data_IF_031872584538
#
_entry.id   IF_031872584538
#
_cell.length_a   1.000
_cell.length_b   1.000
_cell.length_c   1.000
_cell.angle_alpha   90.00
_cell.angle_beta   90.00
_cell.angle_gamma   90.00
#
_symmetry.space_group_name_H-M   'P 1'
#
loop_
_entity.id
_entity.type
_entity.pdbx_description
1 polymer ?
#
# COMPACT_ATOMS: atom_id res chain seq x y z
N UNK A 1 -21.76 -26.51 -69.63
CA UNK A 1 -21.53 -24.75 -69.62
C UNK A 1 -21.53 -24.54 -68.14
N UNK A 2 -20.59 -24.15 -67.82
CA UNK A 2 -20.30 -24.11 -66.18
C UNK A 2 -19.75 -22.43 -66.22
N UNK A 3 -20.38 -21.90 -65.48
CA UNK A 3 -19.85 -20.35 -65.32
C UNK A 3 -19.07 -20.23 -63.79
N UNK A 4 -17.93 -20.27 -64.00
CA UNK A 4 -17.22 -19.71 -62.59
C UNK A 4 -17.19 -18.27 -62.41
N UNK A 5 -17.91 -17.79 -61.21
CA UNK A 5 -17.43 -16.87 -60.41
C UNK A 5 -16.00 -16.89 -59.74
N UNK A 6 -15.46 -15.81 -59.96
CA UNK A 6 -14.41 -15.32 -59.52
C UNK A 6 -15.25 -14.85 -58.28
N UNK A 7 -14.63 -14.92 -56.93
CA UNK A 7 -14.30 -13.80 -55.69
C UNK A 7 -12.79 -13.36 -55.65
N UNK A 8 -13.47 -11.48 -55.54
CA UNK A 8 -11.77 -11.12 -55.27
C UNK A 8 -12.19 -10.52 -53.91
N UNK A 9 -10.67 -11.26 -53.20
CA UNK A 9 -10.60 -10.81 -51.94
C UNK A 9 -9.40 -9.66 -51.70
N UNK A 10 -10.10 -8.65 -51.58
CA UNK A 10 -9.28 -6.91 -51.55
C UNK A 10 -8.47 -7.22 -50.04
N UNK A 11 -7.44 -7.69 -50.23
CA UNK A 11 -6.26 -7.51 -49.10
C UNK A 11 -6.22 -6.00 -48.90
N UNK A 12 -6.66 -5.61 -47.27
CA UNK A 12 -6.08 -4.59 -46.50
C UNK A 12 -5.34 -4.86 -46.06
N UNK A 13 -3.72 -4.50 -46.03
CA UNK A 13 -2.40 -4.21 -45.24
C UNK A 13 -3.00 -2.80 -44.52
N UNK A 14 -2.35 -3.22 -43.28
CA UNK A 14 -2.79 -2.21 -41.94
C UNK A 14 -1.01 -2.70 -41.84
N UNK A 15 -0.25 -1.53 -42.30
CA UNK A 15 1.07 -1.02 -41.82
C UNK A 15 0.84 -0.49 -40.56
N UNK A 16 1.30 -1.43 -39.29
CA UNK A 16 1.78 -1.08 -38.09
C UNK A 16 2.87 -0.25 -37.98
N UNK A 17 3.00 1.00 -38.29
CA UNK A 17 4.59 1.58 -37.56
C UNK A 17 4.74 1.28 -36.43
N UNK A 18 5.48 0.16 -35.72
CA UNK A 18 6.41 -0.05 -34.74
C UNK A 18 7.54 1.26 -34.70
N UNK A 19 7.26 2.12 -33.95
CA UNK A 19 8.20 3.34 -33.91
C UNK A 19 8.96 2.19 -32.54
N UNK A 20 10.33 1.57 -32.80
CA UNK A 20 10.79 0.96 -31.55
C UNK A 20 11.93 2.25 -31.38
N UNK A 21 11.65 3.54 -30.69
CA UNK A 21 12.88 3.79 -30.08
C UNK A 21 14.28 2.69 -29.13
N UNK A 22 15.15 2.46 -29.84
CA UNK A 22 16.34 1.95 -29.22
C UNK A 22 16.20 2.67 -28.32
N UNK A 23 16.01 2.64 -27.00
CA UNK A 23 16.72 3.23 -25.64
C UNK A 23 18.61 2.74 -25.18
N UNK A 24 19.26 3.69 -25.30
CA UNK A 24 20.80 3.72 -25.45
C UNK A 24 20.68 3.54 -23.79
N UNK A 25 21.28 2.17 -23.70
CA UNK A 25 21.95 1.63 -22.19
C UNK A 25 23.15 1.81 -21.79
N UNK A 26 23.82 3.26 -21.81
CA UNK A 26 24.75 3.52 -21.82
C UNK A 26 24.89 4.17 -20.39
N UNK A 27 23.81 4.80 -19.85
CA UNK A 27 24.10 5.51 -18.51
C UNK A 27 22.79 5.02 -17.64
N UNK A 28 22.34 3.58 -17.81
CA UNK A 28 21.88 3.02 -16.44
C UNK A 28 22.72 2.87 -15.24
N UNK A 29 22.31 4.17 -14.33
CA UNK A 29 23.38 3.60 -13.18
C UNK A 29 22.11 2.48 -12.25
N UNK A 30 22.31 1.31 -11.89
CA UNK A 30 21.33 0.43 -11.26
C UNK A 30 21.20 0.97 -10.11
N UNK A 31 19.75 1.17 -9.51
CA UNK A 31 18.97 1.75 -8.51
C UNK A 31 18.25 3.28 -8.65
N UNK A 32 18.67 3.99 -9.58
CA UNK A 32 17.84 5.26 -9.53
C UNK A 32 16.62 4.96 -10.84
N UNK A 33 15.23 4.98 -10.51
CA UNK A 33 14.55 5.34 -11.02
C UNK A 33 15.02 6.56 -12.02
N UNK A 34 14.28 6.77 -13.41
CA UNK A 34 14.25 8.35 -14.09
C UNK A 34 13.58 9.16 -13.78
N UNK A 35 14.10 10.32 -12.48
CA UNK A 35 13.45 11.00 -12.51
C UNK A 35 13.57 11.30 -10.70
N UNK A 36 14.32 10.16 -10.03
CA UNK A 36 14.81 10.37 -8.51
C UNK A 36 15.63 11.06 -8.48
N UNK A 37 15.52 12.29 -8.70
CA UNK A 37 16.23 13.54 -8.38
C UNK A 37 16.41 15.09 -9.35
N UNK A 38 15.33 15.02 -9.39
CA UNK A 38 14.45 16.20 -10.32
C UNK A 38 15.03 17.68 -9.39
N UNK A 39 16.07 17.99 -8.86
CA UNK A 39 16.25 19.46 -7.94
C UNK A 39 14.92 20.29 -8.32
N UNK A 40 14.31 20.70 -9.96
CA UNK A 40 13.20 21.28 -9.97
C UNK A 40 11.68 20.92 -9.01
N UNK A 41 11.94 19.62 -8.56
CA UNK A 41 10.21 18.94 -8.10
C UNK A 41 10.68 19.10 -6.17
N UNK A 42 11.69 19.86 -5.76
CA UNK A 42 11.22 20.17 -3.98
C UNK A 42 10.37 21.39 -4.18
N UNK A 43 9.29 20.67 -3.33
CA UNK A 43 8.07 22.01 -3.08
C UNK A 43 8.90 22.27 -1.50
N UNK A 44 8.43 24.01 -1.25
CA UNK A 44 9.23 24.48 0.03
C UNK A 44 7.89 25.61 0.07
N UNK A 45 7.85 25.66 1.10
CA UNK A 45 7.07 26.95 1.57
C UNK A 45 5.25 26.63 1.85
N UNK A 46 4.60 27.07 1.65
CA UNK A 46 2.88 26.93 2.19
C UNK A 46 2.75 26.47 0.52
N UNK A 47 2.22 24.92 1.02
CA UNK A 47 1.28 24.59 -0.13
C UNK A 47 -0.13 24.55 -0.06
N UNK A 48 -0.74 24.52 -1.17
CA UNK A 48 -2.10 24.22 -1.82
C UNK A 48 -2.46 22.92 -1.55
N UNK A 49 -3.83 22.29 -0.80
CA UNK A 49 -4.04 21.13 -0.84
C UNK A 49 -4.61 20.61 -2.46
N UNK A 50 -4.38 19.32 -2.71
CA UNK A 50 -5.07 18.82 -3.78
C UNK A 50 -6.70 18.63 -3.39
N UNK A 51 -7.28 19.02 -4.48
CA UNK A 51 -9.09 19.18 -4.29
C UNK A 51 -9.54 17.40 -4.57
N UNK A 52 -10.01 17.00 -3.66
CA UNK A 52 -10.86 15.58 -3.29
C UNK A 52 -12.58 16.03 -3.57
N UNK A 53 -13.02 15.98 -4.49
CA UNK A 53 -14.72 15.34 -5.04
C UNK A 53 -15.33 14.67 -3.74
N UNK A 54 -16.59 14.91 -3.29
CA UNK A 54 -17.65 14.91 -2.38
C UNK A 54 -17.65 13.49 -2.83
N UNK A 55 -17.61 12.73 -3.52
CA UNK A 55 -18.14 11.16 -3.47
C UNK A 55 -16.63 10.43 -3.88
N UNK A 56 -15.13 10.93 -3.82
CA UNK A 56 -14.07 10.50 -4.06
C UNK A 56 -13.33 10.63 -2.66
N UNK A 57 -12.51 9.41 -2.39
CA UNK A 57 -11.51 9.34 -1.49
C UNK A 57 -9.64 8.89 -1.81
N UNK A 58 -9.06 9.68 -1.28
CA UNK A 58 -7.69 10.09 -1.63
C UNK A 58 -6.98 9.24 -0.56
N UNK A 59 -6.35 7.79 -0.49
CA UNK A 59 -5.89 7.32 -0.31
C UNK A 59 -4.57 7.13 0.07
N UNK A 60 -3.38 7.20 0.97
CA UNK A 60 -1.51 6.96 0.95
C UNK A 60 -1.42 6.31 2.04
N UNK A 61 -0.66 5.04 1.66
CA UNK A 61 0.66 4.28 2.08
C UNK A 61 1.87 5.12 2.18
N UNK A 62 2.27 5.10 3.47
CA UNK A 62 3.69 5.55 3.60
C UNK A 62 4.43 5.05 5.07
N UNK A 63 5.26 4.09 4.49
CA UNK A 63 5.92 3.59 5.44
C UNK A 63 7.43 4.89 5.44
N UNK A 64 7.38 5.33 6.82
CA UNK A 64 7.91 6.11 7.25
C UNK A 64 9.43 6.27 7.98
N UNK A 65 10.15 4.94 7.80
CA UNK A 65 11.13 4.50 8.17
C UNK A 65 11.29 4.44 9.58
N UNK A 66 11.42 3.51 10.65
CA UNK A 66 11.70 3.45 11.71
C UNK A 66 12.43 4.71 12.14
N UNK A 67 12.01 5.48 13.65
CA UNK A 67 12.96 6.53 13.79
C UNK A 67 13.46 6.31 15.11
N UNK A 68 14.58 5.71 15.24
CA UNK A 68 15.45 4.83 16.63
C UNK A 68 16.93 5.70 16.53
N UNK A 69 16.65 6.66 15.86
CA UNK A 69 18.29 7.14 15.38
C UNK A 69 18.64 8.58 16.30
N UNK A 70 20.05 9.15 16.46
CA UNK A 70 19.86 10.28 17.33
C UNK A 70 19.37 11.66 16.62
N UNK A 71 19.62 11.44 15.49
CA UNK A 71 19.29 13.02 14.46
C UNK A 71 20.90 13.80 13.94
N UNK A 72 21.74 12.64 13.60
CA UNK A 72 23.53 13.47 13.29
C UNK A 72 23.70 12.73 11.82
N UNK A 73 22.39 12.25 11.04
CA UNK A 73 22.09 12.12 9.65
C UNK A 73 20.99 12.58 9.01
N UNK A 74 21.56 12.68 8.08
CA UNK A 74 20.09 13.24 7.04
C UNK A 74 19.08 12.38 6.60
N UNK A 75 19.76 11.04 7.05
CA UNK A 75 18.70 10.07 6.91
C UNK A 75 17.68 9.82 8.12
N UNK A 76 17.91 10.28 9.27
CA UNK A 76 17.72 9.93 10.25
C UNK A 76 16.01 10.93 10.85
N UNK A 77 15.18 10.75 11.17
CA UNK A 77 14.19 10.63 11.90
C UNK A 77 13.64 12.65 12.27
N UNK A 78 14.76 12.50 12.84
CA UNK A 78 14.95 14.40 13.73
C UNK A 78 15.19 15.15 12.43
N UNK A 79 16.02 14.66 11.40
CA UNK A 79 16.17 15.19 10.03
C UNK A 79 15.32 15.11 8.88
N UNK A 80 14.06 14.43 8.60
CA UNK A 80 13.50 14.00 7.57
C UNK A 80 12.11 14.53 8.26
N UNK A 81 12.00 14.32 9.11
CA UNK A 81 10.37 14.84 9.71
C UNK A 81 9.85 16.15 8.90
N UNK A 82 10.79 17.03 9.20
CA UNK A 82 10.19 18.36 8.94
C UNK A 82 9.46 18.32 7.56
N UNK A 83 9.36 17.75 6.53
CA UNK A 83 8.88 17.32 5.14
C UNK A 83 7.40 16.54 4.97
N UNK A 84 7.41 15.98 6.28
CA UNK A 84 6.43 15.08 6.65
C UNK A 84 4.78 16.21 6.69
N UNK A 85 4.51 17.64 7.20
CA UNK A 85 3.17 18.48 7.19
C UNK A 85 3.16 18.85 6.09
N UNK A 86 4.60 19.26 4.88
CA UNK A 86 4.55 19.60 4.11
C UNK A 86 3.89 18.91 2.65
N UNK A 87 4.38 17.25 2.92
CA UNK A 87 3.81 16.32 2.62
C UNK A 87 2.35 16.18 2.19
N UNK A 88 1.84 15.93 3.54
CA UNK A 88 0.83 15.39 3.92
C UNK A 88 -0.51 16.91 3.25
N UNK A 89 -0.28 18.10 3.84
CA UNK A 89 -1.03 19.31 3.31
C UNK A 89 -1.28 19.24 2.02
N UNK A 90 -0.05 18.78 0.93
CA UNK A 90 0.06 19.05 -0.59
C UNK A 90 -0.85 17.93 -0.91
N UNK A 91 -0.67 16.70 -0.14
CA UNK A 91 -1.74 15.27 -0.92
C UNK A 91 -2.96 15.02 -0.20
N UNK A 92 -3.06 16.05 0.69
CA UNK A 92 -4.62 15.85 1.41
C UNK A 92 -5.29 15.09 1.09
N UNK A 93 -4.77 13.58 1.60
CA UNK A 93 -5.50 12.57 2.02
C UNK A 93 -6.46 12.59 2.30
N UNK A 94 -7.51 11.35 2.07
CA UNK A 94 -8.85 11.30 3.20
C UNK A 94 -8.33 10.52 4.11
N UNK A 95 -7.53 9.52 3.88
CA UNK A 95 -6.69 8.08 5.07
C UNK A 95 -5.59 7.76 4.32
N UNK A 96 -4.61 7.74 6.04
CA UNK A 96 -3.43 7.46 5.51
C UNK A 96 -3.16 6.46 6.23
N UNK A 97 -2.19 4.71 5.63
CA UNK A 97 -1.93 4.37 6.59
C UNK A 97 -0.30 4.46 6.69
N UNK A 98 0.26 4.69 7.95
CA UNK A 98 1.80 4.52 8.02
C UNK A 98 2.39 3.19 8.36
N UNK A 99 3.13 2.69 7.80
CA UNK A 99 4.24 1.52 8.31
C UNK A 99 5.78 2.14 8.62
N UNK A 100 6.23 0.65 10.03
CA UNK A 100 7.11 1.50 10.77
C UNK A 100 7.45 2.60 11.73
N UNK A 101 6.04 3.36 11.86
CA UNK A 101 5.99 4.41 12.93
C UNK A 101 6.20 4.06 14.30
N UNK A 102 6.88 4.43 15.00
CA UNK A 102 7.10 4.01 16.31
C UNK A 102 6.46 5.29 16.69
N UNK A 103 5.30 5.45 18.34
CA UNK A 103 4.83 5.87 19.02
C UNK A 103 5.45 7.55 19.03
N UNK A 104 6.50 8.07 19.13
CA UNK A 104 7.24 9.30 19.24
C UNK A 104 7.41 10.51 17.40
N UNK A 105 7.02 9.16 16.44
CA UNK A 105 7.01 9.21 15.36
C UNK A 105 5.19 9.62 15.06
N UNK A 106 4.52 8.80 15.38
CA UNK A 106 3.24 8.70 15.23
C UNK A 106 2.60 9.99 16.24
N UNK A 107 3.12 10.65 17.22
CA UNK A 107 2.70 11.22 18.19
C UNK A 107 3.28 12.75 17.39
N UNK A 108 4.01 12.87 16.61
CA UNK A 108 4.92 14.13 16.01
C UNK A 108 3.58 14.53 14.77
N UNK A 109 3.22 13.16 13.75
CA UNK A 109 2.30 13.35 12.72
C UNK A 109 1.06 13.89 13.10
N UNK A 110 0.73 13.20 14.06
CA UNK A 110 -0.64 13.70 14.41
C UNK A 110 -0.61 14.59 14.73
N UNK A 111 0.47 15.34 15.81
CA UNK A 111 0.64 16.98 16.25
C UNK A 111 0.77 17.84 14.92
N UNK A 112 1.32 17.44 13.84
CA UNK A 112 1.38 18.13 12.81
C UNK A 112 0.51 18.09 11.77
N UNK A 113 -0.32 17.43 12.05
CA UNK A 113 -1.83 16.83 11.24
C UNK A 113 -3.08 17.59 12.12
N UNK A 114 -3.06 18.82 12.10
CA UNK A 114 -4.33 19.11 12.74
C UNK A 114 -5.76 18.88 11.97
N UNK A 115 -6.67 18.32 12.76
CA UNK A 115 -7.75 18.17 11.66
C UNK A 115 -7.80 16.73 10.72
N UNK A 116 -6.47 16.02 11.40
CA UNK A 116 -6.73 14.20 11.25
C UNK A 116 -6.60 13.86 12.52
N UNK A 117 -7.41 12.62 12.66
CA UNK A 117 -7.53 11.47 14.02
C UNK A 117 -6.68 10.80 13.68
N UNK A 118 -6.29 9.43 14.46
CA UNK A 118 -5.17 8.57 14.16
C UNK A 118 -6.07 7.63 15.36
N UNK A 119 -5.13 6.11 14.76
CA UNK A 119 -5.37 5.38 15.72
C UNK A 119 -4.28 4.05 15.07
N UNK A 120 -3.84 3.15 15.72
CA UNK A 120 -3.02 2.15 15.91
C UNK A 120 -2.19 1.51 17.61
N UNK A 121 -2.16 0.07 17.40
CA UNK A 121 -1.46 -0.22 18.63
C UNK A 121 -0.37 -0.79 18.33
N UNK A 122 0.68 -0.58 19.14
CA UNK A 122 2.48 -1.00 19.03
C UNK A 122 2.43 -2.56 18.92
N UNK A 123 2.84 -3.44 17.80
CA UNK A 123 2.88 -4.78 17.34
C UNK A 123 3.41 -5.64 18.62
N UNK A 124 4.40 -5.12 19.59
CA UNK A 124 5.28 -5.94 20.84
C UNK A 124 4.14 -6.08 22.14
N UNK A 125 3.43 -4.96 22.46
CA UNK A 125 2.56 -5.14 23.00
C UNK A 125 1.27 -4.64 23.09
N UNK A 126 0.57 -4.63 22.24
CA UNK A 126 -0.59 -4.31 21.83
C UNK A 126 -1.15 -2.55 22.61
N UNK A 127 -0.40 -1.53 22.65
CA UNK A 127 -0.10 -0.21 23.37
C UNK A 127 0.89 0.59 22.81
N UNK A 128 1.89 0.86 23.18
CA UNK A 128 2.74 1.77 22.30
C UNK A 128 4.13 1.22 21.85
N UNK A 129 4.48 0.28 22.39
CA UNK A 129 5.97 -0.88 22.13
C UNK A 129 5.62 -1.22 20.60
N UNK A 130 6.80 -1.00 19.95
CA UNK A 130 7.36 -1.87 18.75
C UNK A 130 6.58 -0.82 17.64
N UNK A 131 6.39 -1.44 16.07
CA UNK A 131 6.04 -0.21 15.10
C UNK A 131 4.58 -0.59 15.62
N UNK A 132 4.01 0.40 14.59
CA UNK A 132 2.98 1.03 14.95
C UNK A 132 2.20 0.94 13.67
N UNK A 133 1.16 0.06 12.71
CA UNK A 133 0.53 0.08 11.52
C UNK A 133 -0.48 1.20 11.73
N UNK A 134 -0.15 2.32 11.77
CA UNK A 134 -1.38 3.23 11.75
C UNK A 134 -2.38 3.97 10.92
N UNK A 135 -3.03 4.42 11.07
CA UNK A 135 -4.17 5.00 10.26
C UNK A 135 -4.63 6.30 10.46
N UNK A 136 -4.42 6.94 9.84
CA UNK A 136 -4.80 8.35 10.21
C UNK A 136 -6.05 8.71 9.18
N UNK A 137 -6.95 9.73 9.26
CA UNK A 137 -7.85 10.12 8.68
C UNK A 137 -8.31 11.65 9.04
N UNK A 138 -8.76 12.36 7.57
CA UNK A 138 -8.90 13.69 7.75
C UNK A 138 -10.91 14.00 8.30
N UNK A 139 -10.80 14.25 9.58
CA UNK A 139 -11.96 14.44 10.12
C UNK A 139 -12.60 15.35 9.57
N UNK A 140 -12.35 16.34 8.65
CA UNK A 140 -13.47 17.11 7.66
C UNK A 140 -14.01 16.42 6.80
N UNK A 141 -13.35 15.47 6.11
CA UNK A 141 -13.99 14.81 5.02
C UNK A 141 -14.78 13.03 5.66
N UNK A 142 -14.26 12.84 6.52
CA UNK A 142 -14.74 11.13 6.88
C UNK A 142 -14.91 11.31 8.29
N UNK A 143 -15.90 10.18 8.87
CA UNK A 143 -16.02 9.67 10.58
C UNK A 143 -15.79 8.14 10.55
N UNK A 144 -15.14 7.79 11.57
CA UNK A 144 -14.56 6.59 11.48
C UNK A 144 -15.80 6.42 12.46
N UNK A 145 -16.55 4.64 12.16
CA UNK A 145 -17.03 4.30 12.91
C UNK A 145 -17.04 3.25 13.51
N UNK A 146 -16.18 2.31 13.33
CA UNK A 146 -15.21 1.20 13.91
C UNK A 146 -13.58 1.22 13.21
N UNK A 147 -13.07 0.89 13.99
CA UNK A 147 -11.52 0.25 14.20
C UNK A 147 -11.02 -0.53 14.97
N UNK A 148 -10.34 -1.16 14.82
CA UNK A 148 -9.27 -2.25 15.26
C UNK A 148 -7.80 -2.58 14.87
N UNK A 149 -7.16 -3.10 15.41
CA UNK A 149 -5.36 -3.70 15.01
C UNK A 149 -5.92 -5.00 15.32
N UNK A 150 -5.18 -6.29 14.29
CA UNK A 150 -5.31 -7.75 14.46
C UNK A 150 -3.90 -8.25 14.58
N UNK A 151 -3.22 -8.95 14.46
CA UNK A 151 -1.75 -9.88 15.02
C UNK A 151 -2.18 -11.19 13.65
N UNK A 152 -1.46 -10.53 12.81
CA UNK A 152 -0.58 -11.31 11.91
C UNK A 152 -0.14 -12.59 12.08
N UNK A 153 -0.87 -12.88 12.77
CA UNK A 153 -0.56 -15.12 13.39
C UNK A 153 -1.73 -15.89 13.27
N UNK A 154 -1.78 -16.85 13.66
CA UNK A 154 -2.79 -18.18 14.01
C UNK A 154 -3.34 -17.57 15.32
N UNK A 155 -3.14 -16.56 15.86
CA UNK A 155 -3.81 -15.90 17.03
C UNK A 155 -3.73 -14.22 16.76
N UNK A 156 -4.65 -14.14 16.12
CA UNK A 156 -4.83 -12.55 15.48
C UNK A 156 -5.76 -11.27 16.35
N UNK A 157 -6.00 -11.94 17.43
CA UNK A 157 -6.52 -11.30 18.57
C UNK A 157 -5.83 -11.25 20.09
N UNK A 158 -4.60 -11.58 19.85
CA UNK A 158 -3.68 -11.25 21.17
C UNK A 158 -2.05 -11.02 20.80
N UNK A 159 -1.55 -10.06 20.95
CA UNK A 159 -0.02 -10.22 20.86
C UNK A 159 0.53 -11.15 20.78
N UNK A 160 0.83 -11.82 19.35
CA UNK A 160 1.89 -12.80 19.12
C UNK A 160 2.41 -12.98 17.42
N UNK A 161 3.63 -13.60 17.61
CA UNK A 161 4.34 -13.70 16.23
C UNK A 161 3.57 -14.69 15.06
N UNK A 162 3.58 -14.56 13.96
CA UNK A 162 2.73 -15.52 13.10
C UNK A 162 3.93 -16.38 12.65
N UNK A 163 3.37 -17.55 12.92
CA UNK A 163 3.94 -18.79 12.10
C UNK A 163 6.08 -18.33 11.76
N UNK A 164 6.39 -18.57 10.71
CA UNK A 164 8.06 -18.61 10.65
C UNK A 164 8.66 -16.93 10.57
N UNK A 165 7.35 -15.60 10.91
CA UNK A 165 7.74 -14.22 10.91
C UNK A 165 9.04 -14.05 11.79
N UNK A 166 9.90 -13.21 11.01
CA UNK A 166 10.74 -12.31 11.70
C UNK A 166 10.27 -11.41 12.77
N UNK A 167 9.11 -10.85 12.69
CA UNK A 167 8.87 -10.06 13.78
C UNK A 167 7.45 -10.24 13.97
N UNK A 168 6.77 -9.66 14.65
CA UNK A 168 5.66 -9.31 14.98
C UNK A 168 4.88 -8.67 14.01
N UNK A 169 3.85 -8.93 13.77
CA UNK A 169 3.24 -7.90 12.35
C UNK A 169 2.08 -7.43 12.44
N UNK A 170 1.15 -6.66 12.36
CA UNK A 170 -0.19 -6.42 13.03
C UNK A 170 -0.47 -5.69 11.12
N UNK A 171 -1.93 -5.83 11.57
CA UNK A 171 -2.56 -4.80 10.69
C UNK A 171 -3.71 -4.23 11.11
N UNK A 172 -3.99 -2.79 10.67
CA UNK A 172 -5.10 -2.02 11.17
C UNK A 172 -5.73 -1.18 10.53
N UNK A 173 -7.66 -1.32 10.84
CA UNK A 173 -8.96 -1.31 10.22
C UNK A 173 -9.44 -0.66 10.65
N UNK A 174 -10.00 0.43 9.85
CA UNK A 174 -11.27 1.47 10.13
C UNK A 174 -12.45 1.16 8.65
N UNK A 175 -13.54 1.16 9.71
CA UNK A 175 -15.21 0.93 8.74
C UNK A 175 -15.11 3.10 9.13
N UNK A 176 -15.64 3.73 8.03
CA UNK A 176 -15.28 4.75 7.40
C UNK A 176 -17.19 5.72 6.41
N UNK A 177 -17.26 6.37 7.15
CA UNK A 177 -18.45 7.20 6.58
C UNK A 177 -18.00 8.67 5.81
N UNK A 178 -18.20 8.51 4.68
CA UNK A 178 -17.91 10.09 3.85
C UNK A 178 -18.79 11.06 4.39
N UNK A 179 -19.02 12.08 4.77
CA UNK A 179 -19.45 13.30 5.64
C UNK A 179 -20.40 14.01 4.72
N UNK A 180 -19.87 14.16 3.37
CA UNK A 180 -20.68 14.99 2.19
C UNK A 180 -21.84 13.85 2.02
N UNK A 181 -21.29 12.18 1.33
CA UNK A 181 -22.45 11.63 0.43
C UNK A 181 -23.06 10.78 1.74
N UNK A 182 -22.42 10.14 2.24
CA UNK A 182 -22.59 9.37 3.57
C UNK A 182 -23.07 7.84 3.07
N UNK A 183 -21.62 7.88 2.00
CA UNK A 183 -20.94 6.50 1.61
C UNK A 183 -20.35 5.79 2.35
N UNK A 184 -20.46 4.46 2.81
CA UNK A 184 -19.11 4.07 3.50
C UNK A 184 -18.20 2.98 2.99
N UNK A 185 -16.89 2.93 2.97
CA UNK A 185 -15.76 2.08 2.97
C UNK A 185 -15.47 1.83 4.10
N UNK A 186 -14.24 0.41 3.62
CA UNK A 186 -13.74 -0.49 4.57
C UNK A 186 -12.34 0.11 4.62
N UNK A 187 -10.98 -0.01 4.96
CA UNK A 187 -9.48 0.67 5.21
C UNK A 187 -9.37 -0.85 5.92
N UNK A 188 -7.77 -1.15 5.36
CA UNK A 188 -6.85 -1.41 5.83
C UNK A 188 -5.59 -1.20 5.90
N UNK A 189 -4.68 -1.33 7.02
CA UNK A 189 -3.06 -0.65 6.56
C UNK A 189 -2.98 -2.29 7.27
N UNK A 190 -1.29 -2.39 6.69
CA UNK A 190 -0.24 -3.58 7.14
C UNK A 190 1.24 -3.38 6.92
N UNK A 191 2.25 -4.06 7.53
CA UNK A 191 3.46 -3.95 7.16
C UNK A 191 3.61 -5.42 7.47
N UNK A 192 3.72 -5.99 6.43
CA UNK A 192 3.82 -7.75 6.09
C UNK A 192 5.55 -8.40 6.27
N UNK A 193 5.34 -9.12 6.87
CA UNK A 193 6.86 -9.69 7.32
C UNK A 193 7.44 -9.90 6.41
N UNK A 194 9.21 -9.38 5.95
CA UNK A 194 10.21 -9.66 5.15
C UNK A 194 11.16 -10.56 4.81
N UNK A 195 10.78 -11.96 6.02
CA UNK A 195 11.49 -13.05 5.71
C UNK A 195 10.78 -14.28 5.69
N UNK A 196 9.71 -14.26 6.78
CA UNK A 196 8.81 -15.60 6.36
C UNK A 196 8.12 -15.88 5.73
N UNK A 197 8.35 -17.01 5.02
CA UNK A 197 7.70 -17.05 3.67
C UNK A 197 6.16 -17.71 4.00
N UNK A 198 6.13 -18.34 4.99
CA UNK A 198 4.87 -19.30 5.42
C UNK A 198 4.71 -18.03 6.01
N UNK A 199 4.80 -17.26 6.89
CA UNK A 199 3.87 -16.18 7.62
C UNK A 199 3.68 -14.64 5.96
N UNK A 200 4.15 -14.96 5.38
CA UNK A 200 3.98 -13.89 4.06
C UNK A 200 1.99 -14.58 3.68
N UNK A 201 2.52 -15.81 2.84
CA UNK A 201 1.09 -16.53 2.33
C UNK A 201 0.02 -16.17 3.38
N UNK A 202 0.58 -16.91 4.89
CA UNK A 202 -0.54 -17.12 5.79
C UNK A 202 -1.28 -15.69 5.87
N UNK A 203 -0.33 -14.11 5.77
CA UNK A 203 -0.78 -13.38 6.27
C UNK A 203 -2.03 -12.54 5.56
N UNK A 204 -1.77 -12.99 3.54
CA UNK A 204 -2.89 -12.84 3.04
C UNK A 204 -3.81 -13.61 2.91
N UNK A 205 -4.23 -14.39 3.46
CA UNK A 205 -5.19 -15.65 3.76
C UNK A 205 -5.85 -14.66 4.99
N UNK A 206 -5.38 -14.59 6.21
CA UNK A 206 -5.87 -14.25 7.44
C UNK A 206 -6.72 -12.87 6.95
N UNK A 207 -5.93 -11.76 6.27
CA UNK A 207 -6.01 -10.73 6.12
C UNK A 207 -7.30 -10.88 5.02
N UNK A 208 -7.89 -11.41 3.99
CA UNK A 208 -9.02 -11.95 3.46
C UNK A 208 -10.01 -12.07 4.19
N UNK A 209 -9.70 -13.05 5.05
CA UNK A 209 -10.89 -13.57 6.40
C UNK A 209 -11.42 -12.86 7.47
N UNK A 210 -9.84 -12.05 7.63
CA UNK A 210 -10.57 -10.92 8.54
C UNK A 210 -11.39 -9.41 7.66
N UNK A 211 -10.86 -9.52 6.96
CA UNK A 211 -11.95 -8.68 6.14
C UNK A 211 -13.20 -9.10 6.22
N UNK A 212 -13.59 -9.93 5.55
CA UNK A 212 -14.62 -10.49 5.49
C UNK A 212 -15.35 -11.21 6.84
N UNK A 213 -15.00 -11.31 8.09
CA UNK A 213 -15.66 -10.93 8.94
C UNK A 213 -15.47 -9.48 9.58
N UNK A 214 -14.69 -9.00 9.54
CA UNK A 214 -15.30 -7.47 9.79
C UNK A 214 -15.83 -6.77 8.82
N UNK A 215 -16.19 -6.66 7.77
CA UNK A 215 -16.63 -6.21 6.63
C UNK A 215 -17.96 -6.46 6.61
N UNK A 216 -19.38 -7.15 7.35
CA UNK A 216 -20.17 -8.15 7.00
C UNK A 216 -21.58 -7.52 5.98
N UNK A 217 -21.23 -6.07 6.26
CA UNK A 217 -22.33 -5.57 5.32
C UNK A 217 -21.59 -4.95 3.48
N UNK A 218 -20.45 -5.69 3.23
CA UNK A 218 -19.79 -5.99 1.77
C UNK A 218 -19.50 -4.31 1.50
N UNK A 219 -19.01 -3.51 2.19
CA UNK A 219 -18.68 -2.01 1.84
C UNK A 219 -17.20 -2.07 0.84
N UNK A 220 -16.93 -0.95 -0.25
CA UNK A 220 -16.02 -1.10 -0.56
C UNK A 220 -14.81 -0.87 0.03
N UNK A 221 -13.59 -1.78 -0.40
CA UNK A 221 -12.62 -2.06 0.38
C UNK A 221 -11.06 -1.30 0.08
N UNK A 222 -10.46 -1.14 0.59
CA UNK A 222 -8.79 -0.35 0.32
C UNK A 222 -8.14 -1.08 1.39
N UNK A 223 -7.22 -1.63 0.75
CA UNK A 223 -5.78 -2.31 1.58
C UNK A 223 -4.47 -1.68 0.89
N UNK A 224 -3.90 -0.98 1.89
CA UNK A 224 -2.70 -0.10 2.15
C UNK A 224 -1.53 -0.94 2.71
N UNK A 225 -0.20 -1.16 2.38
CA UNK A 225 1.06 -1.35 2.94
C UNK A 225 1.95 -1.79 2.21
N UNK A 226 3.00 -1.54 3.21
CA UNK A 226 4.38 -2.34 2.98
C UNK A 226 4.16 -3.78 2.63
N UNK A 227 4.16 -4.41 1.48
CA UNK A 227 4.11 -6.21 1.68
C UNK A 227 5.23 -6.57 1.53
N UNK A 228 6.59 -6.30 1.24
CA UNK A 228 8.04 -6.59 1.41
C UNK A 228 7.78 -7.66 -0.05
N UNK A 229 6.83 -7.48 -0.91
CA UNK A 229 6.99 -8.23 -1.92
C UNK A 229 6.65 -7.24 -3.28
N UNK A 230 6.88 -7.82 -4.63
CA UNK A 230 6.36 -6.77 -5.99
C UNK A 230 5.17 -7.90 -5.91
N UNK A 231 4.23 -7.32 -6.71
CA UNK A 231 2.82 -7.75 -6.99
C UNK A 231 2.89 -9.34 -8.19
N UNK A 232 4.14 -9.86 -8.54
CA UNK A 232 4.29 -10.62 -9.16
C UNK A 232 4.48 -11.76 -8.19
N UNK A 233 4.67 -11.80 -6.66
CA UNK A 233 5.01 -12.74 -6.19
C UNK A 233 4.17 -13.54 -5.49
N UNK A 234 3.72 -14.83 -5.30
CA UNK A 234 2.79 -16.09 -5.81
C UNK A 234 1.68 -15.71 -3.97
N UNK A 235 2.58 -14.79 -3.03
CA UNK A 235 2.00 -14.40 -1.91
C UNK A 235 0.20 -14.05 -2.30
N UNK A 236 0.45 -13.27 -3.25
CA UNK A 236 -0.87 -12.17 -3.27
C UNK A 236 -1.68 -13.46 -4.22
N UNK A 237 -1.58 -14.38 -4.48
CA UNK A 237 -2.64 -15.24 -4.70
C UNK A 237 -4.18 -15.23 -4.02
N UNK A 238 -4.24 -15.46 -2.80
CA UNK A 238 -5.47 -14.78 -2.05
C UNK A 238 -5.90 -13.40 -2.25
N UNK A 239 -5.33 -12.37 -2.80
CA UNK A 239 -5.59 -11.01 -3.01
C UNK A 239 -6.22 -11.08 -4.42
N UNK A 240 -5.68 -11.85 -5.39
CA UNK A 240 -5.71 -11.73 -6.87
C UNK A 240 -7.38 -12.12 -7.15
N UNK A 241 -7.73 -12.98 -6.36
CA UNK A 241 -9.34 -13.38 -6.60
C UNK A 241 -10.20 -12.44 -6.28
N UNK A 242 -10.54 -11.59 -5.66
CA UNK A 242 -11.05 -10.53 -5.24
C UNK A 242 -10.65 -8.81 -5.20
N UNK A 243 -8.90 -8.75 -4.98
CA UNK A 243 -8.71 -7.10 -5.45
C UNK A 243 -8.20 -7.27 -6.75
N UNK A 244 -8.04 -5.64 -6.88
CA UNK A 244 -7.64 -5.42 -7.96
C UNK A 244 -6.15 -3.90 -7.46
N UNK A 245 -5.19 -4.36 -7.90
CA UNK A 245 -3.52 -3.33 -7.72
C UNK A 245 -4.25 -2.00 -8.31
N UNK A 246 -4.30 -1.03 -7.18
CA UNK A 246 -4.60 0.70 -8.18
C UNK A 246 -3.23 0.98 -8.93
N UNK A 247 -2.44 0.28 -8.79
CA UNK A 247 -1.42 1.45 -10.09
C UNK A 247 -1.54 0.29 -11.56
N UNK A 248 -1.64 -0.78 -11.16
CA UNK A 248 -2.42 -1.72 -12.57
C UNK A 248 -3.79 -1.08 -13.29
N UNK A 249 -4.19 -0.93 -12.27
CA UNK A 249 -5.80 -0.47 -13.15
C UNK A 249 -5.75 0.93 -13.01
N UNK A 250 -5.53 1.58 -12.68
CA UNK A 250 -5.85 3.32 -12.88
C UNK A 250 -5.62 3.99 -13.86
N UNK A 251 -6.52 5.01 -14.39
CA UNK A 251 -6.46 5.00 -15.94
C UNK A 251 -4.87 6.18 -15.86
N UNK A 252 -4.74 6.63 -14.96
CA UNK A 252 -3.43 7.62 -14.91
C UNK A 252 -2.71 7.05 -13.56
N UNK A 253 -1.59 6.80 -14.16
CA UNK A 253 -0.31 5.73 -13.46
C UNK A 253 0.82 6.16 -13.60
N UNK A 254 1.77 5.17 -12.63
CA UNK A 254 3.52 5.38 -13.15
C UNK A 254 3.97 4.49 -12.57
N UNK A 255 5.12 4.29 -13.26
CA UNK A 255 6.49 3.12 -13.46
C UNK A 255 7.00 2.94 -12.10
N UNK A 256 7.10 4.01 -11.29
CA UNK A 256 8.25 4.28 -10.21
C UNK A 256 8.41 3.13 -9.11
N UNK A 257 9.70 2.84 -8.63
CA UNK A 257 9.87 1.76 -7.64
C UNK A 257 9.30 3.07 -6.38
N UNK A 258 8.61 2.04 -5.37
CA UNK A 258 8.07 2.69 -4.27
C UNK A 258 9.30 2.43 -2.87
N UNK A 259 10.07 1.28 -2.91
CA UNK A 259 10.68 1.21 -1.88
C UNK A 259 12.47 1.58 -3.16
N UNK A 260 13.30 3.14 -2.27
CA UNK A 260 14.72 3.14 -2.78
C UNK A 260 16.08 2.83 -1.83
N UNK A 261 15.58 2.56 -0.73
CA UNK A 261 17.09 2.37 0.36
C UNK A 261 18.04 3.72 0.41
N UNK A 262 17.22 4.93 0.45
CA UNK A 262 18.16 6.25 0.44
C UNK A 262 18.64 6.18 -0.95
N UNK A 263 18.60 5.67 -2.02
CA UNK A 263 19.12 5.71 -3.28
C UNK A 263 19.62 4.38 -3.98
N UNK A 264 19.94 3.31 -3.00
CA UNK A 264 20.44 2.28 -3.21
C UNK A 264 19.69 0.97 -4.17
N UNK A 265 18.23 0.89 -4.37
CA UNK A 265 17.08 0.32 -4.11
C UNK A 265 16.35 0.75 -5.35
N UNK A 266 15.43 0.30 -6.02
CA UNK A 266 14.61 0.25 -6.96
C UNK A 266 13.59 -0.87 -6.52
N UNK A 267 12.73 -1.31 -6.01
CA UNK A 267 11.87 -2.23 -5.59
C UNK A 267 10.11 -1.86 -5.83
N UNK A 268 9.36 -2.21 -6.09
CA UNK A 268 8.02 -2.49 -5.71
C UNK A 268 6.94 -3.18 -4.99
N UNK A 269 7.61 -2.39 -3.75
CA UNK A 269 6.62 -3.57 -2.48
C UNK A 269 5.66 -2.75 -2.13
N UNK A 270 5.26 -1.60 -2.07
CA UNK A 270 4.31 -1.06 -1.47
C UNK A 270 3.35 -1.01 -2.55
N UNK A 271 1.66 -1.33 -1.89
CA UNK A 271 0.78 -1.54 -2.79
C UNK A 271 -0.59 -1.17 -2.16
N UNK A 272 -1.27 -0.53 -3.21
CA UNK A 272 -3.15 -0.13 -2.93
C UNK A 272 -4.07 -0.82 -3.16
N UNK A 273 -4.03 -2.37 -2.97
CA UNK A 273 -5.53 -3.02 -3.26
C UNK A 273 -6.69 -2.16 -2.76
N UNK A 274 -7.95 -2.70 -4.20
CA UNK A 274 -9.07 -2.18 -3.64
C UNK A 274 -10.10 -3.40 -4.37
N UNK A 275 -11.48 -3.09 -3.73
CA UNK A 275 -12.77 -3.62 -4.53
C UNK A 275 -13.61 -2.80 -4.20
N UNK A 276 -14.77 -2.70 -5.03
CA UNK A 276 -16.16 -2.03 -5.39
C UNK A 276 -15.67 -1.04 -5.17
N UNK A 277 -14.98 0.30 -5.81
CA UNK A 277 -14.92 1.69 -6.34
C UNK A 277 -13.96 1.84 -7.53
N UNK A 278 -14.15 2.52 -8.27
CA UNK A 278 -13.17 3.09 -9.52
C UNK A 278 -11.98 3.86 -9.29
N UNK A 279 -10.63 3.37 -9.70
CA UNK A 279 -9.92 3.97 -9.89
C UNK A 279 -10.00 5.26 -10.17
N UNK A 280 -8.84 6.02 -10.27
CA UNK A 280 -9.01 7.47 -11.10
C UNK A 280 -7.55 7.88 -11.16
N UNK A 281 -6.34 7.79 -10.37
CA UNK A 281 -5.41 8.25 -9.93
C UNK A 281 -4.74 6.65 -9.37
N UNK A 282 -3.33 6.78 -9.33
CA UNK A 282 -2.53 6.45 -8.69
C UNK A 282 -1.17 7.09 -9.37
N UNK A 283 -0.47 7.10 -8.20
CA UNK A 283 0.58 8.16 -8.01
C UNK A 283 1.99 7.74 -6.73
N UNK A 284 3.44 7.51 -7.17
CA UNK A 284 4.68 7.31 -6.42
C UNK A 284 4.72 9.34 -6.06
N UNK A 285 4.84 9.29 -4.93
CA UNK A 285 5.13 10.64 -4.84
C UNK A 285 6.98 10.86 -4.42
N UNK A 286 7.82 10.98 -5.61
CA UNK A 286 9.05 11.18 -5.36
C UNK A 286 9.37 12.19 -5.12
N UNK A 287 8.44 13.45 -4.88
CA UNK A 287 9.09 15.23 -4.62
C UNK A 287 9.75 15.25 -3.44
N UNK A 288 10.92 16.29 -3.35
CA UNK A 288 11.14 16.61 -2.07
C UNK A 288 10.62 17.37 -1.33
N UNK A 289 10.46 17.72 -0.15
CA UNK A 289 10.25 19.19 0.76
C UNK A 289 10.66 19.70 1.45
N UNK A 290 10.83 20.86 1.41
CA UNK A 290 11.36 21.72 2.84
C UNK A 290 12.92 21.08 2.52
N UNK A 291 13.68 21.07 1.36
CA UNK A 291 14.83 20.20 1.18
C UNK A 291 15.37 19.15 1.16
N UNK A 292 14.63 18.49 2.05
CA UNK A 292 15.14 16.79 2.04
C UNK A 292 14.45 16.32 0.98
N UNK A 293 15.93 15.42 0.89
CA UNK A 293 16.20 14.56 -0.28
C UNK A 293 15.34 13.69 -0.56
N UNK A 294 15.37 12.94 0.65
CA UNK A 294 14.77 11.20 1.25
C UNK A 294 13.68 11.69 2.40
N UNK A 295 12.45 11.55 2.03
CA UNK A 295 11.16 11.64 3.21
C UNK A 295 11.33 10.39 3.94
N UNK A 296 11.92 9.05 3.34
CA UNK A 296 12.10 8.07 3.65
C UNK A 296 13.17 7.32 3.31
N UNK A 297 12.78 5.72 3.03
CA UNK A 297 13.60 5.20 2.29
C UNK A 297 12.57 4.57 1.31
N UNK A 298 11.35 4.63 1.61
CA UNK A 298 10.44 4.84 0.75
C UNK A 298 9.74 5.84 -0.07
N UNK A 299 8.77 6.09 -0.84
CA UNK A 299 8.21 6.96 -1.97
C UNK A 299 6.76 6.33 -0.92
N UNK A 300 5.71 7.37 -0.42
CA UNK A 300 4.76 7.29 -0.32
C UNK A 300 3.90 6.73 -1.19
N UNK A 301 3.26 6.12 -1.60
CA UNK A 301 2.06 6.13 -2.58
C UNK A 301 0.81 6.82 -2.43
N UNK A 302 -0.26 6.90 -3.39
CA UNK A 302 -1.73 7.28 -3.10
C UNK A 302 -2.11 7.29 -4.52
N UNK A 303 -3.45 6.98 -4.16
CA UNK A 303 -4.53 6.55 -5.02
C UNK A 303 -5.41 7.31 -4.78
N UNK A 304 -6.49 8.00 -6.26
CA UNK A 304 -7.61 8.47 -5.69
C UNK A 304 -8.81 7.45 -6.25
N UNK A 305 -9.87 7.14 -5.61
CA UNK A 305 -11.02 6.53 -5.49
C UNK A 305 -12.13 7.17 -5.71
N UNK A 306 -13.20 6.93 -6.73
CA UNK A 306 -14.40 7.41 -6.74
C UNK A 306 -15.67 6.08 -6.20
N UNK A 307 -16.05 6.77 -5.36
CA UNK A 307 -17.16 5.35 -4.40
C UNK A 307 -18.74 6.03 -5.85
N UNK A 308 -18.71 4.38 -6.59
CA UNK A 308 -20.27 4.56 -7.01
C UNK A 308 -21.12 3.54 -6.25
N UNK A 309 -22.17 4.26 -6.15
CA UNK A 309 -23.14 3.80 -5.71
C UNK A 309 -24.24 4.62 -4.79
N UNK A 310 -25.36 4.74 -4.53
CA UNK A 310 -26.97 5.31 -4.11
C UNK A 310 -26.20 5.63 -2.48
N UNK A 311 -26.18 7.02 -1.93
CA UNK A 311 -26.35 7.00 -0.44
C UNK A 311 -27.07 6.59 0.39
N UNK A 312 -27.95 5.94 -0.54
CA UNK A 312 -28.71 4.87 0.32
C UNK A 312 -27.96 3.75 1.76
N UNK A 313 -28.40 4.20 2.99
CA UNK A 313 -27.29 3.77 3.91
C UNK A 313 -28.03 2.15 3.71
N UNK A 314 -29.05 1.86 3.81
CA UNK A 314 -30.49 1.15 3.86
C UNK A 314 -30.49 -0.07 2.65
N UNK A 315 -29.63 0.82 1.50
CA UNK A 315 -29.48 0.34 0.29
C UNK A 315 -28.83 -1.42 0.00
N UNK A 316 -28.65 -2.58 -0.41
CA UNK A 316 -27.98 -3.59 0.07
C UNK A 316 -27.25 -3.30 -0.98
N UNK A 317 -25.96 -2.95 -0.66
CA UNK A 317 -24.45 -2.63 -1.74
C UNK A 317 -24.25 -3.84 -2.29
N UNK A 318 -24.11 -4.02 -3.12
CA UNK A 318 -23.26 -5.06 -4.19
C UNK A 318 -22.47 -5.92 -3.23
N UNK A 319 -22.40 -7.29 -2.90
CA UNK A 319 -21.55 -7.47 -2.15
C UNK A 319 -20.46 -7.27 -3.35
N UNK A 320 -19.45 -6.88 -2.44
CA UNK A 320 -17.71 -7.04 -2.80
C UNK A 320 -17.69 -8.42 -3.62
N UNK A 321 -17.41 -8.88 -4.98
CA UNK A 321 -17.04 -9.94 -5.67
C UNK A 321 -16.29 -10.89 -4.90
N UNK A 322 -16.75 -11.58 -3.23
CA UNK A 322 -16.08 -12.18 -2.53
C UNK A 322 -16.28 -13.49 -3.67
N UNK A 323 -15.65 -14.20 -4.04
CA UNK A 323 -15.36 -15.63 -5.43
C UNK A 323 -16.11 -16.49 -4.17
N UNK A 324 -16.91 -17.03 -4.56
CA UNK A 324 -17.77 -18.29 -4.14
C UNK A 324 -16.77 -19.24 -3.03
N UNK A 325 -16.29 -18.71 -1.51
CA UNK A 325 -15.37 -19.34 -0.83
C UNK A 325 -15.60 -20.47 -0.07
N UNK A 326 -16.09 -21.85 -0.74
CA UNK A 326 -16.33 -23.48 -0.10
C UNK A 326 -14.88 -23.54 0.53
N UNK A 327 -15.02 -24.48 1.72
CA UNK A 327 -14.22 -24.48 2.65
C UNK A 327 -13.67 -26.34 1.38
N UNK A 328 -14.01 -26.79 0.51
CA UNK A 328 -13.64 -27.89 -0.25
C UNK A 328 -12.26 -27.73 -1.20
N UNK A 329 -11.93 -26.26 -1.49
CA UNK A 329 -10.96 -25.78 -2.14
C UNK A 329 -9.33 -25.44 -1.31
N UNK A 330 -9.15 -25.47 0.10
CA UNK A 330 -8.35 -25.53 0.33
C UNK A 330 -7.67 -26.59 0.91
N UNK A 331 -6.96 -27.07 0.18
CA UNK A 331 -6.08 -28.59 1.46
C UNK A 331 -5.08 -28.35 1.89
N UNK A 332 -5.27 -27.92 3.28
CA UNK A 332 -4.62 -27.55 4.71
C UNK A 332 -3.29 -28.61 4.67
N UNK A 333 -3.50 -29.40 3.93
CA UNK A 333 -2.27 -30.11 4.49
C UNK A 333 -1.36 -30.42 3.40
N UNK A 334 -0.49 -29.62 2.32
CA UNK A 334 0.71 -30.20 1.63
C UNK A 334 1.82 -28.74 2.44
N UNK A 335 1.92 -28.52 3.49
CA UNK A 335 2.76 -27.25 4.01
C UNK A 335 3.36 -27.63 5.14
N UNK A 336 2.85 -29.17 5.48
CA UNK A 336 3.80 -29.59 6.90
C UNK A 336 5.36 -30.23 7.00
N UNK A 337 5.65 -30.19 5.51
CA UNK A 337 7.50 -30.49 5.48
C UNK A 337 7.79 -29.36 5.49
N UNK A 338 8.76 -29.50 6.10
CA UNK A 338 10.14 -28.04 6.21
C UNK A 338 10.61 -27.90 5.05
N UNK A 339 11.23 -27.35 4.28
CA UNK A 339 12.00 -27.40 2.93
C UNK A 339 13.21 -28.07 3.02
N UNK A 340 14.10 -28.66 2.72
CA UNK A 340 15.37 -29.67 2.80
C UNK A 340 16.56 -28.03 2.79
N UNK A 341 16.96 -27.58 3.44
CA UNK A 341 18.18 -27.32 3.65
C UNK A 341 19.12 -27.36 2.38
N UNK A 342 19.31 -26.02 1.85
CA UNK A 342 20.00 -25.94 0.54
C UNK A 342 20.50 -24.47 0.36
N UNK A 343 21.87 -24.15 1.38
CA UNK A 343 22.50 -22.84 0.88
C UNK A 343 22.51 -21.46 1.15
N UNK A 344 22.52 -20.98 2.40
CA UNK A 344 23.28 -19.69 2.35
C UNK A 344 22.37 -18.49 2.18
N UNK A 345 21.58 -18.07 3.30
CA UNK A 345 21.57 -17.17 4.30
C UNK A 345 22.14 -17.00 5.51
N UNK A 346 23.28 -16.62 6.34
CA UNK A 346 23.48 -17.09 7.55
C UNK A 346 23.22 -15.71 7.87
N UNK A 347 22.75 -16.27 9.59
CA UNK A 347 22.00 -15.12 10.17
C UNK A 347 22.50 -13.93 10.67
N UNK A 348 21.83 -12.88 10.33
CA UNK A 348 21.96 -11.73 10.20
C UNK A 348 21.40 -11.76 11.39
N UNK A 349 22.13 -10.79 12.58
CA UNK A 349 22.20 -10.19 13.76
C UNK A 349 21.29 -8.86 13.61
N UNK A 350 20.70 -8.08 14.87
CA UNK A 350 20.21 -6.97 14.89
C UNK A 350 20.82 -5.84 14.56
N UNK A 351 22.32 -5.94 14.92
CA UNK A 351 23.82 -4.94 14.40
C UNK A 351 23.75 -5.02 12.62
N UNK A 352 23.20 -6.58 12.13
CA UNK A 352 23.12 -5.74 10.77
C UNK A 352 22.12 -5.13 10.11
N UNK A 353 21.13 -5.06 11.03
CA UNK A 353 20.00 -4.10 10.30
C UNK A 353 20.47 -2.69 10.56
N UNK A 354 21.33 -2.52 11.53
CA UNK A 354 21.74 -0.95 11.48
C UNK A 354 23.29 -0.58 10.49
N UNK A 355 23.27 -1.29 10.21
CA UNK A 355 24.34 -1.28 8.93
C UNK A 355 23.85 -0.71 6.95
N UNK A 356 22.83 -1.07 7.21
CA UNK A 356 22.05 -1.32 6.18
C UNK A 356 21.03 -0.10 5.78
#
# INVERSE_FOLDING_TARGET
MSMKRSIYILSCLLTVFSCAQKLDNSDFIPGMDEGDLDPDQNISGPVAPDTVLANQVKVMSFNVRVGTEDGTDPKDWPARRKSVKPLLTKENPTVIGLQEALKHQLDYISLEMEGYSSYGLGRDDGKASGEIMAILWNDSQVECDNKGTFWLSATPDKVSKGWDAGYMRTATWGEFTIKATKQKFFYLNTHVDNTGKLAQVQSMHLIKEKVKELNPYGFPVIITGDFNAELSHAMFEPFNEWLYDARSTAPVTDTRATYHGFGLYSTKIDHIFYTGLIPLEYKTINKTYEGVTYISDHYPIAALFELTGSADPDAPQAPGNYGDLTEENFPCDDYNEPPQTGAGYEDMTEEDYLLQ
#
